data_IF_504787990481
#
_entry.id   IF_504787990481
#
_cell.length_a   1.000
_cell.length_b   1.000
_cell.length_c   1.000
_cell.angle_alpha   90.00
_cell.angle_beta   90.00
_cell.angle_gamma   90.00
#
_symmetry.space_group_name_H-M   'P 1'
#
loop_
_entity.id
_entity.type
_entity.pdbx_description
1 polymer ?
#
# COMPACT_ATOMS: atom_id res chain seq x y z
N UNK A 1 -23.01 -5.01 -10.68
CA UNK A 1 -22.06 -5.01 -9.96
C UNK A 1 -21.66 -6.11 -8.61
N UNK A 2 -21.76 -7.18 -8.33
CA UNK A 2 -21.38 -7.59 -7.14
C UNK A 2 -20.32 -7.35 -6.65
N UNK A 3 -21.23 -6.43 -5.64
CA UNK A 3 -19.54 -5.66 -4.68
C UNK A 3 -19.03 -6.39 -3.40
N UNK A 4 -19.81 -7.65 -3.41
CA UNK A 4 -19.46 -8.85 -2.41
C UNK A 4 -17.93 -8.71 -2.56
N UNK A 5 -17.31 -9.28 -3.15
CA UNK A 5 -15.60 -9.34 -3.65
C UNK A 5 -14.78 -8.64 -3.29
N UNK A 6 -14.88 -7.29 -3.73
CA UNK A 6 -14.35 -6.61 -3.60
C UNK A 6 -14.24 -5.68 -2.81
N UNK A 7 -15.10 -5.51 -1.58
CA UNK A 7 -14.74 -5.38 -0.28
C UNK A 7 -14.60 -6.57 0.76
N UNK A 8 -14.47 -7.73 0.17
CA UNK A 8 -13.92 -8.84 1.24
C UNK A 8 -12.58 -8.79 0.92
N UNK A 9 -12.17 -8.40 -0.01
CA UNK A 9 -10.77 -8.51 -0.46
C UNK A 9 -10.17 -7.39 -0.09
N UNK A 10 -10.73 -6.67 -0.09
CA UNK A 10 -10.05 -4.78 0.83
C UNK A 10 -9.98 -4.94 2.26
N UNK A 11 -11.17 -5.32 2.71
CA UNK A 11 -11.19 -5.77 4.41
C UNK A 11 -10.21 -6.72 4.73
N UNK A 12 -9.99 -8.09 3.48
CA UNK A 12 -8.53 -9.31 4.05
C UNK A 12 -7.37 -8.34 4.09
N UNK A 13 -7.11 -7.67 3.09
CA UNK A 13 -5.92 -6.97 2.82
C UNK A 13 -5.79 -5.96 3.94
N UNK A 14 -6.54 -5.14 4.54
CA UNK A 14 -6.22 -4.26 6.05
C UNK A 14 -6.31 -5.29 7.14
N UNK A 15 -7.00 -6.19 7.50
CA UNK A 15 -7.00 -7.32 8.18
C UNK A 15 -5.50 -8.37 8.73
N UNK A 16 -5.32 -8.55 7.42
CA UNK A 16 -3.65 -8.78 6.95
C UNK A 16 -2.89 -7.68 7.67
N UNK A 17 -2.85 -7.10 7.62
CA UNK A 17 -1.80 -5.71 7.81
C UNK A 17 -1.86 -5.49 8.88
N UNK A 18 -3.23 -5.34 9.53
CA UNK A 18 -3.59 -5.06 11.05
C UNK A 18 -2.79 -6.48 12.31
N UNK A 19 -3.27 -7.60 11.40
CA UNK A 19 -3.17 -8.91 12.48
C UNK A 19 -1.36 -8.76 12.41
N UNK A 20 -0.96 -8.80 11.17
CA UNK A 20 0.80 -9.11 10.59
C UNK A 20 1.42 -7.71 11.62
N UNK A 21 1.10 -6.78 11.89
CA UNK A 21 1.61 -5.49 12.41
C UNK A 21 2.11 -5.93 13.29
N UNK A 22 1.68 -7.07 14.40
CA UNK A 22 2.02 -7.41 15.73
C UNK A 22 3.37 -8.33 15.32
N UNK A 23 3.43 -8.83 15.06
CA UNK A 23 4.34 -9.87 14.37
C UNK A 23 5.87 -9.33 13.29
N UNK A 24 5.48 -8.33 12.90
CA UNK A 24 6.92 -7.83 12.53
C UNK A 24 7.83 -7.39 12.81
N UNK A 25 9.31 -7.96 12.69
CA UNK A 25 10.49 -8.24 13.41
C UNK A 25 10.23 -9.10 14.25
N UNK A 26 9.30 -9.90 14.49
CA UNK A 26 9.30 -11.01 15.75
C UNK A 26 8.84 -12.06 14.34
N UNK A 27 9.46 -12.79 13.43
CA UNK A 27 8.81 -13.77 12.45
C UNK A 27 8.45 -14.96 12.93
N UNK A 28 7.05 -15.35 12.97
CA UNK A 28 6.24 -16.68 13.33
C UNK A 28 5.71 -16.94 12.00
N UNK A 29 5.88 -18.55 12.18
CA UNK A 29 5.38 -19.42 11.09
C UNK A 29 4.17 -20.29 11.09
N UNK A 30 4.17 -20.14 12.77
CA UNK A 30 3.17 -21.13 13.06
C UNK A 30 1.96 -20.83 12.63
N UNK A 31 0.88 -21.65 12.40
CA UNK A 31 -0.70 -21.18 12.39
C UNK A 31 -1.48 -20.84 13.59
N UNK A 32 -1.23 -20.98 14.32
CA UNK A 32 -1.80 -20.67 15.93
C UNK A 32 -0.98 -19.31 16.75
N UNK A 33 -1.32 -18.28 15.60
CA UNK A 33 -0.86 -17.51 16.41
C UNK A 33 -2.40 -16.57 17.24
N UNK A 34 -2.15 -15.80 17.45
CA UNK A 34 -3.27 -14.33 18.18
C UNK A 34 -3.98 -13.47 16.75
N UNK A 35 -5.00 -13.87 16.83
CA UNK A 35 -5.54 -12.97 15.55
C UNK A 35 -5.84 -11.56 15.66
N UNK A 36 -5.98 -11.25 17.30
CA UNK A 36 -6.22 -10.29 17.87
C UNK A 36 -5.22 -9.70 19.17
N UNK A 37 -4.09 -9.67 18.47
CA UNK A 37 -2.72 -9.37 19.62
C UNK A 37 -3.41 -7.26 20.11
N UNK A 38 -3.17 -7.70 21.26
CA UNK A 38 -3.46 -5.61 22.08
C UNK A 38 -2.71 -4.77 20.95
N UNK A 39 -1.65 -5.13 20.45
CA UNK A 39 -0.57 -4.19 20.01
C UNK A 39 -0.61 -4.19 18.45
N UNK A 40 -1.97 -4.58 17.90
CA UNK A 40 -2.16 -5.02 16.17
C UNK A 40 -2.76 -3.31 16.17
N UNK A 41 -2.04 -2.59 15.24
CA UNK A 41 -3.02 -1.57 14.70
C UNK A 41 -2.28 -1.51 13.21
N UNK A 42 -3.21 -0.49 12.12
CA UNK A 42 -2.69 -0.43 10.71
C UNK A 42 -1.51 0.14 10.92
N UNK A 43 -0.79 0.06 9.55
CA UNK A 43 0.07 0.41 8.85
C UNK A 43 0.72 1.38 7.76
N UNK A 44 1.25 1.03 7.26
CA UNK A 44 1.63 2.18 6.03
C UNK A 44 0.60 1.51 4.83
N UNK A 45 0.82 0.01 5.02
CA UNK A 45 0.66 -0.85 4.18
C UNK A 45 -1.48 -0.87 3.49
N UNK A 46 -1.83 -0.53 4.75
CA UNK A 46 -3.33 0.36 4.68
C UNK A 46 -3.68 1.67 4.21
N UNK A 47 -2.86 2.53 4.69
CA UNK A 47 -2.78 3.97 4.53
C UNK A 47 -2.38 4.22 3.04
N UNK A 48 -1.41 3.58 2.29
CA UNK A 48 -1.22 3.69 1.22
C UNK A 48 -2.00 3.12 0.21
N UNK A 49 -2.81 1.79 0.69
CA UNK A 49 -3.84 0.90 -0.11
C UNK A 49 -5.01 2.37 -0.51
N UNK A 50 -5.86 2.67 0.77
CA UNK A 50 -6.94 3.82 0.71
C UNK A 50 -6.25 5.18 -0.03
N UNK A 51 -4.62 5.19 -0.18
CA UNK A 51 -4.29 6.79 -0.65
C UNK A 51 -4.72 6.37 -2.45
N UNK A 52 -4.20 4.64 -2.96
CA UNK A 52 -4.42 4.42 -4.38
C UNK A 52 -5.77 4.38 -4.21
N UNK A 53 -6.36 3.92 -3.13
CA UNK A 53 -8.30 3.61 -4.02
C UNK A 53 -8.98 4.77 -4.10
N UNK A 54 -8.05 6.12 -3.46
CA UNK A 54 -9.04 7.21 -3.31
C UNK A 54 -8.59 7.99 -4.73
N UNK A 55 -7.26 7.60 -5.03
CA UNK A 55 -6.43 8.44 -6.05
C UNK A 55 -7.61 7.68 -7.31
N UNK A 56 -7.85 6.59 -7.73
CA UNK A 56 -8.26 5.73 -8.38
C UNK A 56 -9.99 6.42 -8.75
N UNK A 57 -10.80 6.50 -7.17
CA UNK A 57 -12.44 7.04 -7.15
C UNK A 57 -12.75 8.35 -7.67
N UNK A 58 -11.19 9.00 -7.72
CA UNK A 58 -11.65 10.95 -7.86
C UNK A 58 -10.49 10.98 -8.89
N UNK A 59 -10.18 10.29 -9.38
CA UNK A 59 -9.45 10.20 -10.74
C UNK A 59 -8.21 11.74 -10.72
N UNK A 60 -7.62 11.72 -9.53
CA UNK A 60 -6.32 12.18 -9.11
C UNK A 60 -4.80 11.73 -9.12
N UNK A 61 -3.93 12.54 -9.08
CA UNK A 61 -2.60 12.18 -9.15
C UNK A 61 -2.19 11.14 -8.18
N UNK A 62 -1.86 10.08 -8.24
CA UNK A 62 -1.13 9.22 -7.14
C UNK A 62 -0.35 9.45 -6.50
N UNK A 63 0.78 9.93 -6.98
CA UNK A 63 1.89 10.81 -6.40
C UNK A 63 1.52 11.84 -5.17
N UNK A 64 0.48 12.43 -5.34
CA UNK A 64 0.10 13.78 -4.50
C UNK A 64 -0.74 13.07 -3.59
N UNK A 65 -1.38 11.66 -3.80
CA UNK A 65 -2.19 11.06 -2.83
C UNK A 65 -1.80 10.59 -2.03
N UNK A 66 -0.42 9.87 -2.41
CA UNK A 66 0.22 9.07 -1.48
C UNK A 66 1.04 9.95 -0.43
N UNK A 67 1.59 11.02 -1.03
CA UNK A 67 1.78 12.09 -0.07
C UNK A 67 1.44 12.96 0.90
N UNK A 68 -0.15 12.79 0.51
CA UNK A 68 -1.32 13.83 1.00
C UNK A 68 -1.41 12.34 2.62
N UNK A 69 -1.33 11.68 2.38
CA UNK A 69 -2.08 10.64 2.83
C UNK A 69 -0.89 9.79 4.38
N UNK A 70 -0.26 10.31 3.55
CA UNK A 70 1.73 10.27 4.32
C UNK A 70 1.63 10.42 5.28
N UNK A 71 1.66 12.36 4.85
CA UNK A 71 1.87 12.90 5.59
C UNK A 71 1.11 13.42 6.71
N UNK A 72 -0.69 12.68 6.45
CA UNK A 72 -1.72 12.81 7.33
C UNK A 72 -1.59 11.91 8.22
N UNK A 73 -1.21 10.51 8.13
CA UNK A 73 -0.94 9.63 8.89
C UNK A 73 0.88 9.14 9.18
N UNK A 74 1.64 10.71 9.39
CA UNK A 74 2.46 10.47 9.63
C UNK A 74 3.29 9.54 10.21
N UNK A 75 2.67 9.86 11.78
CA UNK A 75 3.53 9.19 12.80
C UNK A 75 2.51 7.88 13.13
N UNK A 76 3.47 6.87 13.71
CA UNK A 76 3.52 5.60 13.84
C UNK A 76 3.26 4.81 13.23
N UNK A 77 3.30 4.53 11.85
CA UNK A 77 2.63 3.89 10.71
C UNK A 77 3.73 3.27 10.03
N UNK A 78 4.41 2.93 10.67
CA UNK A 78 5.73 1.73 10.17
C UNK A 78 6.24 2.13 8.74
N UNK A 79 6.30 2.89 7.73
CA UNK A 79 7.07 3.28 6.73
C UNK A 79 8.41 3.59 6.57
N UNK A 80 8.69 2.35 5.66
CA UNK A 80 10.32 2.47 5.07
C UNK A 80 11.02 3.71 5.49
N UNK A 81 12.40 3.44 5.62
CA UNK A 81 13.04 4.77 5.92
C UNK A 81 13.29 5.63 4.80
N UNK A 82 13.09 5.06 3.36
CA UNK A 82 13.19 5.66 2.26
C UNK A 82 12.13 6.62 2.15
N UNK A 83 10.67 5.97 2.28
CA UNK A 83 9.14 6.45 2.00
C UNK A 83 8.90 7.57 2.54
N UNK A 84 9.54 7.11 4.18
CA UNK A 84 9.53 8.26 5.77
C UNK A 84 10.37 9.57 4.78
N UNK A 85 11.81 9.10 4.51
CA UNK A 85 12.57 10.45 4.48
C UNK A 85 11.81 11.28 2.72
N UNK A 86 11.14 10.77 1.84
CA UNK A 86 10.33 11.50 0.99
C UNK A 86 9.57 11.79 1.25
N UNK A 87 8.34 11.32 2.17
CA UNK A 87 7.36 12.71 3.04
C UNK A 87 8.14 13.87 3.41
N UNK A 88 9.37 13.52 4.21
CA UNK A 88 10.31 14.72 4.68
C UNK A 88 10.50 15.69 4.11
N UNK A 89 11.14 15.11 3.00
CA UNK A 89 11.41 16.08 2.02
C UNK A 89 10.84 17.15 1.00
N UNK A 90 9.54 16.85 1.02
CA UNK A 90 8.39 17.19 0.09
C UNK A 90 9.10 17.62 -1.27
N UNK A 91 9.95 16.86 -1.99
CA UNK A 91 10.42 16.66 -3.53
C UNK A 91 9.67 15.35 -3.93
N UNK A 92 8.58 15.37 -4.99
CA UNK A 92 8.08 14.41 -4.95
C UNK A 92 8.74 13.30 -6.16
N UNK A 93 10.20 13.91 -6.38
CA UNK A 93 11.10 12.82 -6.95
C UNK A 93 10.53 11.24 -6.75
N UNK A 94 10.96 9.96 -7.72
CA UNK A 94 10.91 9.12 -7.33
C UNK A 94 12.11 8.45 -6.68
N UNK A 95 12.60 7.73 -6.16
CA UNK A 95 13.77 7.42 -5.72
C UNK A 95 14.31 5.85 -5.84
N UNK A 96 13.86 5.39 -6.58
CA UNK A 96 14.52 3.76 -7.02
C UNK A 96 14.68 2.94 -6.03
N UNK A 97 12.99 2.76 -5.18
CA UNK A 97 13.51 2.14 -4.04
C UNK A 97 13.08 0.20 -4.68
N UNK A 98 13.57 -0.37 -3.75
CA UNK A 98 13.98 -2.12 -4.15
C UNK A 98 13.00 -2.65 -3.37
N UNK A 99 11.95 -2.52 -2.91
CA UNK A 99 11.34 -3.13 -1.24
C UNK A 99 10.01 -3.26 -1.88
N UNK A 100 8.83 -3.82 -1.36
CA UNK A 100 7.74 -4.47 -1.39
C UNK A 100 6.63 -3.41 -1.61
N UNK A 101 7.16 -2.16 -0.92
CA UNK A 101 6.61 -0.84 -0.69
C UNK A 101 5.43 -0.19 -1.57
N UNK A 102 5.49 -0.52 -2.78
CA UNK A 102 4.80 -0.62 -4.22
C UNK A 102 3.67 -1.71 -4.42
N UNK A 103 4.03 -3.27 -3.85
CA UNK A 103 2.86 -4.35 -4.17
C UNK A 103 2.67 -4.30 -2.47
N UNK A 104 2.47 -4.02 -1.41
CA UNK A 104 1.60 -3.94 -0.69
C UNK A 104 0.70 -2.89 -0.73
N UNK A 105 0.46 -1.90 -1.31
CA UNK A 105 -0.96 -1.33 -1.73
C UNK A 105 -1.25 -1.10 -3.21
N UNK A 106 -1.13 -2.79 -4.10
CA UNK A 106 -1.83 -2.75 -5.20
C UNK A 106 -3.13 -3.36 -5.50
N UNK A 107 -4.13 -3.72 -4.37
CA UNK A 107 -4.89 -4.05 -4.44
C UNK A 107 -5.92 -3.19 -4.65
N UNK A 108 -5.88 -1.99 -4.59
CA UNK A 108 -7.03 -1.29 -5.19
C UNK A 108 -7.02 -0.94 -6.48
N UNK A 109 -5.34 -1.46 -7.31
CA UNK A 109 -5.93 -1.45 -8.92
C UNK A 109 -6.91 -2.62 -9.27
N UNK A 110 -6.45 -3.69 -8.70
CA UNK A 110 -6.75 -5.46 -9.16
C UNK A 110 -8.19 -5.17 -9.16
N UNK A 111 -8.83 -4.86 -8.11
CA UNK A 111 -10.43 -4.44 -7.96
C UNK A 111 -11.00 -3.17 -8.30
N UNK A 112 -10.38 -2.54 -9.43
CA UNK A 112 -10.97 -1.11 -10.22
C UNK A 112 -10.77 -1.27 -11.34
N UNK A 113 -9.67 -2.26 -12.02
CA UNK A 113 -10.11 -2.71 -13.11
C UNK A 113 -10.41 -4.12 -13.89
N UNK A 114 -10.94 -4.42 -14.74
CA UNK A 114 -11.32 -5.83 -15.43
C UNK A 114 -10.33 -6.42 -16.04
N UNK A 115 -9.59 -5.42 -16.82
CA UNK A 115 -8.15 -6.48 -17.99
C UNK A 115 -6.98 -6.62 -17.33
N UNK A 116 -5.92 -7.58 -17.75
CA UNK A 116 -4.90 -7.94 -17.23
C UNK A 116 -4.41 -6.32 -17.32
N UNK A 117 -4.34 -6.05 -18.97
CA UNK A 117 -3.36 -4.82 -19.54
C UNK A 117 -3.68 -3.79 -18.72
N UNK A 118 -4.81 -2.96 -18.06
CA UNK A 118 -5.11 -2.29 -17.84
C UNK A 118 -4.69 -2.30 -16.35
N UNK A 119 -4.90 -3.29 -15.49
CA UNK A 119 -4.43 -3.79 -14.24
C UNK A 119 -2.59 -3.62 -13.92
N UNK A 120 -1.87 -3.96 -15.25
CA UNK A 120 -0.67 -4.52 -15.29
C UNK A 120 -0.18 -2.46 -15.58
N UNK A 121 -1.20 -1.79 -16.73
CA UNK A 121 -0.83 -0.32 -16.59
C UNK A 121 -0.92 0.19 -15.33
N UNK A 122 -1.78 0.59 -14.57
CA UNK A 122 -2.14 0.81 -13.14
C UNK A 122 -1.09 0.61 -11.83
N UNK A 123 -0.67 -0.88 -12.28
CA UNK A 123 -0.24 -1.00 -11.22
C UNK A 123 1.19 -0.77 -11.19
N UNK A 124 2.00 -0.37 -12.59
CA UNK A 124 2.95 0.62 -12.69
C UNK A 124 3.03 2.17 -12.67
N UNK A 125 1.81 2.42 -12.82
CA UNK A 125 1.21 4.16 -12.60
C UNK A 125 1.29 4.26 -10.87
N UNK A 126 0.80 3.33 -10.19
CA UNK A 126 1.04 3.42 -8.83
C UNK A 126 2.09 2.80 -8.27
N UNK A 127 3.16 2.25 -8.47
CA UNK A 127 4.53 2.21 -8.79
C UNK A 127 6.01 3.56 -8.70
N UNK A 128 5.50 4.03 -9.77
CA UNK A 128 6.35 5.08 -10.24
C UNK A 128 6.67 5.81 -9.05
N UNK A 129 5.94 6.74 -8.29
CA UNK A 129 6.16 7.99 -7.67
C UNK A 129 7.04 7.25 -6.16
N UNK A 130 7.21 6.03 -6.06
CA UNK A 130 8.58 5.31 -5.10
C UNK A 130 9.61 4.70 -5.77
N UNK A 131 8.91 3.71 -6.52
CA UNK A 131 9.94 2.49 -7.49
C UNK A 131 9.95 3.08 -8.65
N UNK A 132 10.81 3.76 -9.08
CA UNK A 132 10.83 3.76 -10.83
C UNK A 132 12.18 2.86 -11.38
N UNK A 133 12.65 1.89 -10.79
CA UNK A 133 13.42 0.85 -11.19
C UNK A 133 13.29 0.46 -12.84
N UNK A 134 14.45 0.11 -13.83
CA UNK A 134 13.49 -0.13 -15.16
C UNK A 134 13.37 -1.66 -14.72
N UNK A 135 13.32 -2.64 -13.55
CA UNK A 135 13.57 -4.10 -13.55
C UNK A 135 12.05 -4.54 -13.25
N UNK A 136 11.87 -3.41 -12.68
CA UNK A 136 10.22 -3.72 -11.95
C UNK A 136 9.10 -3.49 -13.02
N UNK A 137 8.96 -4.66 -13.71
CA UNK A 137 7.92 -4.27 -14.46
C UNK A 137 7.00 -6.21 -13.63
N UNK A 138 5.64 -4.99 -13.65
CA UNK A 138 4.32 -5.81 -12.71
C UNK A 138 4.71 -7.70 -13.29
#
# INVERSE_FOLDING_TARGET
>A
MNLAIPMLALLGSITGDVIGSAYEFDNYKGTDFNLFPENADFTDDTVLTIAIADAILTDENFTQKLYDYGRKYYWGRKYGRHFFNWLLKGDLQPYNSFGNGSAMRVIAVGLAYDTLEKVLEMAEKTAIPTHNHPEQKP
#
